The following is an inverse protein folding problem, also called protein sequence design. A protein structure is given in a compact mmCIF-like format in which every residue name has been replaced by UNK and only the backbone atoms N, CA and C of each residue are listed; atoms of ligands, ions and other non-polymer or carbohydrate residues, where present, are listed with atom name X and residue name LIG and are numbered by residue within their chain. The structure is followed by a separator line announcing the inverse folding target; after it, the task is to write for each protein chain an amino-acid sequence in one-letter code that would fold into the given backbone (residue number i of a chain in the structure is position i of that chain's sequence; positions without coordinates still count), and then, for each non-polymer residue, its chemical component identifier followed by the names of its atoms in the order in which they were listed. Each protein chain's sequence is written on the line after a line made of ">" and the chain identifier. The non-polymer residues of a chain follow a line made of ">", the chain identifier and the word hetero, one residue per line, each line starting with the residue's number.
data_IF_510932462949
#
_entry.id   IF_510932462949
#
_cell.length_a   1.000
_cell.length_b   1.000
_cell.length_c   1.000
_cell.angle_alpha   90.00
_cell.angle_beta   90.00
_cell.angle_gamma   90.00
#
_symmetry.space_group_name_H-M   'P 1'
#
loop_
_entity.id
_entity.type
_entity.pdbx_description
1 polymer ?
#
# COMPACT_ATOMS: atom_id res chain seq x y z
N UNK A 1 -14.08 0.71 22.55
CA UNK A 1 -13.77 1.73 24.22
C UNK A 1 -13.79 0.85 25.19
N UNK A 2 -15.17 0.06 25.54
CA UNK A 2 -15.59 -0.05 27.19
C UNK A 2 -15.43 -1.71 26.71
N UNK A 3 -15.08 -2.57 25.61
CA UNK A 3 -14.32 -3.61 25.69
C UNK A 3 -12.81 -3.70 26.32
N UNK A 4 -12.07 -3.07 25.63
CA UNK A 4 -10.68 -2.25 25.91
C UNK A 4 -10.29 -2.09 27.12
N UNK A 5 -11.19 -1.48 27.96
CA UNK A 5 -11.04 -0.64 29.06
C UNK A 5 -11.27 -2.06 30.50
N UNK A 6 -12.36 -3.20 29.80
CA UNK A 6 -13.09 -4.04 30.61
C UNK A 6 -11.99 -5.14 30.81
N UNK A 7 -11.43 -5.35 29.21
CA UNK A 7 -10.26 -6.23 29.47
C UNK A 7 -8.52 -5.93 29.65
N UNK A 8 -8.68 -4.71 29.61
CA UNK A 8 -7.21 -4.05 30.01
C UNK A 8 -6.19 -4.11 29.49
N UNK A 9 -6.78 -4.03 27.90
CA UNK A 9 -5.76 -4.41 26.22
C UNK A 9 -4.74 -2.98 26.49
N UNK A 10 -3.52 -3.46 26.67
CA UNK A 10 -2.41 -2.34 26.45
C UNK A 10 -2.63 -1.49 25.18
N UNK A 11 -2.50 -2.08 24.01
CA UNK A 11 -2.59 -1.74 22.89
C UNK A 11 -4.37 -0.99 22.71
N UNK A 12 -4.82 -0.33 23.11
CA UNK A 12 -5.85 1.05 22.81
C UNK A 12 -5.39 1.88 22.33
N UNK A 13 -5.95 2.50 20.88
CA UNK A 13 -5.47 3.70 20.22
C UNK A 13 -6.67 4.32 19.86
N UNK A 14 -6.98 5.74 20.47
CA UNK A 14 -8.58 6.17 20.04
C UNK A 14 -7.80 6.87 19.03
N UNK A 15 -8.93 7.42 18.05
CA UNK A 15 -9.08 8.77 16.99
C UNK A 15 -8.12 9.91 17.58
N UNK A 16 -7.30 10.35 16.63
CA UNK A 16 -6.29 11.04 17.30
C UNK A 16 -5.00 10.68 17.78
N UNK A 17 -5.20 9.44 18.13
CA UNK A 17 -3.63 8.79 18.57
C UNK A 17 -3.45 7.60 17.60
N UNK A 18 -4.12 7.19 16.49
CA UNK A 18 -4.05 6.24 16.09
C UNK A 18 -3.41 6.76 14.40
N UNK A 19 -3.31 5.81 13.34
CA UNK A 19 -3.37 5.82 12.30
C UNK A 19 -4.16 4.54 11.55
N UNK A 20 -4.33 4.32 9.89
CA UNK A 20 -4.43 3.46 9.11
C UNK A 20 -3.56 2.24 9.67
N UNK A 21 -4.37 1.09 10.29
CA UNK A 21 -3.32 0.03 11.06
C UNK A 21 -2.49 -0.31 10.29
N UNK A 22 -2.38 -0.87 9.23
CA UNK A 22 -0.91 -1.40 8.90
C UNK A 22 0.61 -0.34 8.55
N UNK A 23 -0.21 0.77 8.36
CA UNK A 23 0.46 2.09 8.46
C UNK A 23 1.19 2.16 9.90
N UNK A 24 0.43 1.75 11.09
CA UNK A 24 0.53 2.34 12.57
C UNK A 24 1.29 1.38 12.88
N UNK A 25 0.55 -0.04 13.00
CA UNK A 25 1.78 -1.28 13.68
C UNK A 25 2.76 -1.22 13.56
N UNK A 26 3.15 -1.33 12.15
CA UNK A 26 5.00 -1.32 12.16
C UNK A 26 5.57 -0.21 12.47
N UNK A 27 5.27 1.31 12.35
CA UNK A 27 5.47 2.70 13.03
C UNK A 27 5.62 2.52 14.80
N UNK A 28 4.57 1.53 15.01
CA UNK A 28 4.46 1.75 16.71
C UNK A 28 5.46 0.75 16.92
N UNK A 29 6.27 -0.41 16.15
CA UNK A 29 7.20 -1.58 16.25
C UNK A 29 6.17 -2.32 17.40
N UNK A 30 5.36 -2.79 17.02
CA UNK A 30 4.31 -3.14 17.70
C UNK A 30 4.45 -5.21 16.29
N UNK A 31 4.81 -5.01 15.37
CA UNK A 31 5.19 -5.63 14.71
C UNK A 31 6.79 -5.94 14.13
N UNK A 32 7.16 -6.82 14.26
CA UNK A 32 8.87 -7.19 14.12
C UNK A 32 8.57 -8.48 12.83
N UNK A 33 10.13 -8.63 12.51
CA UNK A 33 10.88 -9.49 11.89
C UNK A 33 10.51 -10.96 12.40
N UNK A 34 9.93 -11.61 12.05
CA UNK A 34 9.82 -13.33 12.33
C UNK A 34 7.98 -13.18 13.31
N UNK A 35 7.62 -12.46 13.48
CA UNK A 35 6.03 -12.81 13.90
C UNK A 35 5.36 -13.33 13.06
N UNK A 36 4.16 -13.82 14.29
CA UNK A 36 2.81 -14.17 13.55
C UNK A 36 2.00 -13.71 13.41
N UNK A 37 1.72 -12.72 12.61
CA UNK A 37 0.55 -11.51 13.00
C UNK A 37 -1.07 -11.95 12.21
N UNK A 38 -1.90 -11.89 12.91
CA UNK A 38 -3.24 -11.93 12.31
C UNK A 38 -4.25 -10.68 12.78
N UNK A 39 -4.79 -10.09 11.78
CA UNK A 39 -5.62 -9.01 12.28
C UNK A 39 -7.03 -9.53 11.75
N UNK A 40 -8.17 -8.36 11.45
CA UNK A 40 -9.34 -8.45 11.24
C UNK A 40 -8.98 -7.94 9.68
N UNK A 41 -8.51 -7.60 9.02
CA UNK A 41 -8.42 -6.80 7.86
C UNK A 41 -7.57 -7.84 7.13
N UNK A 42 -8.16 -7.84 5.85
CA UNK A 42 -7.86 -8.27 4.62
C UNK A 42 -6.29 -7.87 4.38
N UNK A 43 -5.72 -6.96 4.79
CA UNK A 43 -4.39 -6.35 4.12
C UNK A 43 -3.32 -6.53 5.04
N UNK A 44 -3.45 -7.53 6.41
CA UNK A 44 -2.66 -7.55 7.65
C UNK A 44 -1.33 -7.86 7.17
N UNK A 45 -1.72 -8.85 5.63
CA UNK A 45 -0.47 -9.62 5.10
C UNK A 45 0.91 -8.21 4.62
N UNK A 46 0.58 -7.00 4.99
CA UNK A 46 1.55 -5.62 4.80
C UNK A 46 2.89 -6.09 5.91
N UNK A 47 2.42 -6.92 6.72
CA UNK A 47 3.53 -6.75 7.93
C UNK A 47 4.66 -7.59 6.95
N UNK A 48 4.73 -8.91 5.88
CA UNK A 48 5.24 -9.54 5.70
C UNK A 48 7.21 -8.86 4.63
N UNK A 49 6.16 -7.51 4.79
CA UNK A 49 7.65 -6.40 3.87
C UNK A 49 8.54 -6.33 5.04
N UNK A 50 8.22 -6.51 6.26
CA UNK A 50 9.49 -6.89 7.34
C UNK A 50 9.48 -8.07 7.75
N UNK A 51 9.64 -8.87 7.01
CA UNK A 51 9.53 -10.44 7.17
C UNK A 51 9.07 -11.35 8.21
N UNK A 52 7.77 -10.91 8.82
CA UNK A 52 6.93 -11.39 9.29
C UNK A 52 5.54 -12.42 8.69
N UNK A 53 5.19 -13.27 9.27
CA UNK A 53 4.15 -14.15 8.34
C UNK A 53 2.84 -13.47 9.16
N UNK A 54 2.04 -12.76 7.83
CA UNK A 54 0.91 -11.75 8.36
C UNK A 54 -0.42 -12.71 7.62
N UNK A 55 -1.52 -12.26 7.98
CA UNK A 55 -2.57 -12.57 7.36
C UNK A 55 -4.24 -12.04 7.80
N UNK A 56 -5.27 -11.50 7.37
CA UNK A 56 -6.17 -11.77 7.19
C UNK A 56 -6.98 -12.49 8.07
N UNK A 57 -8.24 -12.64 8.92
CA UNK A 57 -8.82 -13.85 9.52
C UNK A 57 -9.98 -13.07 10.01
N UNK A 58 -10.86 -14.03 9.50
CA UNK A 58 -12.57 -13.56 9.89
C UNK A 58 -12.60 -13.43 11.74
N UNK A 59 -13.81 -12.42 11.98
CA UNK A 59 -14.14 -12.11 13.20
C UNK A 59 -14.23 -13.55 14.25
N UNK A 60 -14.69 -14.91 13.53
CA UNK A 60 -14.40 -16.26 14.50
C UNK A 60 -12.62 -16.36 14.84
N UNK A 61 -12.31 -16.59 13.90
CA UNK A 61 -10.76 -16.78 13.85
C UNK A 61 -10.39 -15.77 15.21
N UNK A 62 -10.11 -14.64 14.82
CA UNK A 62 -9.75 -13.52 15.79
C UNK A 62 -10.24 -13.80 16.96
N UNK A 63 -11.46 -14.05 17.34
CA UNK A 63 -11.86 -14.30 18.50
C UNK A 63 -11.11 -15.50 19.31
N UNK A 64 -11.54 -16.32 18.56
CA UNK A 64 -10.42 -17.78 19.03
C UNK A 64 -9.22 -17.65 18.96
N UNK A 65 -8.10 -16.44 18.15
CA UNK A 65 -7.00 -16.00 18.71
C UNK A 65 -7.14 -15.50 19.90
N UNK A 66 -7.67 -14.18 20.10
CA UNK A 66 -7.76 -13.87 21.27
C UNK A 66 -8.16 -13.97 22.63
N UNK A 67 -8.91 -15.66 22.70
CA UNK A 67 -9.30 -16.09 23.33
C UNK A 67 -7.94 -17.33 24.09
N UNK A 68 -7.16 -17.71 22.95
CA UNK A 68 -6.42 -18.65 23.26
C UNK A 68 -5.06 -18.22 22.95
N UNK A 69 -4.63 -17.22 22.97
CA UNK A 69 -3.31 -16.91 22.10
C UNK A 69 -2.75 -17.85 21.24
N UNK A 70 -4.01 -18.22 20.28
CA UNK A 70 -3.56 -19.43 18.98
C UNK A 70 -4.54 -19.58 17.99
N UNK A 71 -4.13 -20.68 17.26
CA UNK A 71 -4.49 -20.46 15.94
C UNK A 71 -4.39 -21.39 14.87
N UNK A 72 -5.27 -22.25 14.42
CA UNK A 72 -5.03 -23.27 13.24
C UNK A 72 -4.35 -22.41 12.14
N UNK A 73 -3.57 -23.15 11.12
CA UNK A 73 -2.82 -22.65 10.01
C UNK A 73 -2.91 -23.85 9.04
N UNK A 74 -2.98 -24.32 7.86
CA UNK A 74 -2.40 -24.68 7.00
C UNK A 74 -1.48 -23.75 6.67
N UNK A 75 -0.13 -24.42 6.56
CA UNK A 75 1.00 -24.22 5.61
C UNK A 75 1.06 -24.10 4.09
N UNK A 76 1.00 -22.55 3.75
CA UNK A 76 0.89 -22.35 2.09
C UNK A 76 2.12 -22.82 1.49
N UNK A 77 1.49 -23.09 0.54
CA UNK A 77 2.85 -23.42 -0.81
C UNK A 77 3.48 -22.01 -0.89
N UNK A 78 5.30 -21.75 -1.42
CA UNK A 78 5.35 -20.57 -1.25
C UNK A 78 5.28 -20.26 -3.20
N UNK A 79 5.26 -19.48 -3.65
CA UNK A 79 5.33 -18.86 -5.35
C UNK A 79 6.64 -18.05 -4.97
N UNK A 80 7.91 -18.14 -4.93
CA UNK A 80 8.98 -17.19 -5.41
C UNK A 80 8.64 -16.25 -6.62
N UNK A 81 9.02 -14.92 -6.45
CA UNK A 81 8.87 -14.18 -7.50
C UNK A 81 10.23 -13.08 -7.47
N UNK A 82 10.67 -13.65 -8.49
CA UNK A 82 12.10 -12.87 -8.42
C UNK A 82 12.21 -11.44 -9.15
N UNK A 83 12.21 -10.47 -8.88
CA UNK A 83 12.36 -9.18 -9.41
C UNK A 83 13.79 -8.27 -9.82
N UNK A 84 14.35 -8.93 -10.71
CA UNK A 84 15.49 -8.68 -11.73
C UNK A 84 15.86 -6.97 -12.22
N UNK A 85 16.91 -6.71 -12.24
CA UNK A 85 17.29 -5.27 -12.56
C UNK A 85 16.69 -4.04 -12.04
N UNK A 86 17.34 -3.08 -12.53
CA UNK A 86 16.89 -1.42 -11.74
C UNK A 86 16.14 -0.63 -12.70
N UNK A 87 14.79 0.18 -12.58
CA UNK A 87 14.09 0.61 -13.10
C UNK A 87 14.93 2.23 -14.11
N UNK A 88 14.45 2.12 -15.38
CA UNK A 88 14.91 3.13 -15.43
C UNK A 88 14.05 4.42 -15.64
N UNK A 89 13.53 4.42 -15.41
CA UNK A 89 11.76 5.27 -15.13
C UNK A 89 12.37 5.75 -13.80
N UNK A 90 12.59 6.69 -12.97
CA UNK A 90 13.02 7.45 -11.88
C UNK A 90 11.39 7.40 -11.05
N UNK A 91 10.09 7.07 -12.05
CA UNK A 91 8.92 7.01 -11.17
C UNK A 91 8.37 5.92 -10.73
N UNK A 92 9.22 4.51 -11.14
CA UNK A 92 9.09 3.35 -10.55
C UNK A 92 9.21 3.04 -9.58
N UNK A 93 8.18 2.46 -8.66
CA UNK A 93 8.04 2.43 -6.90
C UNK A 93 7.57 0.89 -7.01
N UNK A 94 7.64 0.27 -5.49
CA UNK A 94 7.00 -0.76 -5.20
C UNK A 94 5.65 -1.13 -5.31
N UNK A 95 4.95 0.14 -5.64
CA UNK A 95 3.36 -0.05 -6.13
C UNK A 95 3.36 -0.68 -7.46
N UNK A 96 4.43 0.31 -8.97
CA UNK A 96 4.29 -0.60 -9.67
C UNK A 96 4.48 -2.08 -9.85
N UNK A 97 5.63 -2.34 -9.42
CA UNK A 97 6.05 -3.64 -8.92
C UNK A 97 5.43 -5.11 -8.84
N UNK A 98 4.12 -4.41 -7.96
CA UNK A 98 2.87 -5.15 -7.02
C UNK A 98 2.06 -5.11 -8.71
N UNK A 99 1.66 -4.18 -9.26
CA UNK A 99 0.66 -3.69 -10.19
C UNK A 99 1.05 -4.55 -11.03
N UNK A 100 2.49 -4.96 -11.67
CA UNK A 100 3.08 -5.33 -12.69
C UNK A 100 2.55 -6.94 -12.77
N UNK A 101 3.26 -7.61 -11.23
CA UNK A 101 3.14 -9.21 -11.16
C UNK A 101 1.46 -9.28 -11.01
N UNK A 102 0.41 -8.34 -10.40
CA UNK A 102 -0.58 -8.82 -9.98
C UNK A 102 -1.39 -8.73 -11.70
N UNK A 103 -0.95 -7.83 -12.72
CA UNK A 103 -1.52 -8.10 -14.27
C UNK A 103 -1.01 -9.10 -14.62
N UNK A 104 0.03 -9.72 -14.36
CA UNK A 104 0.42 -11.16 -15.17
C UNK A 104 0.11 -12.54 -14.12
N UNK A 105 -0.45 -12.55 -13.47
CA UNK A 105 -0.76 -13.56 -12.61
C UNK A 105 -2.43 -13.49 -12.26
N UNK A 106 -3.61 -12.11 -12.20
CA UNK A 106 -4.17 -12.08 -12.23
C UNK A 106 -5.10 -11.63 -10.82
N UNK A 107 -6.35 -11.88 -10.43
CA UNK A 107 -6.13 -11.80 -9.44
C UNK A 107 -6.75 -12.90 -8.16
N UNK A 108 -6.61 -14.08 -9.12
CA UNK A 108 -6.75 -15.56 -8.14
C UNK A 108 -4.91 -16.53 -8.58
N UNK A 109 -4.20 -15.77 -8.89
CA UNK A 109 -2.84 -16.37 -9.33
C UNK A 109 -1.94 -17.27 -8.14
N UNK A 110 -2.07 -16.51 -7.19
CA UNK A 110 -1.76 -16.71 -5.55
C UNK A 110 -2.74 -17.43 -4.72
N UNK A 111 -3.73 -17.83 -5.03
CA UNK A 111 -4.46 -18.74 -4.49
C UNK A 111 -4.39 -19.63 -3.03
N UNK A 112 -4.57 -19.48 -2.42
CA UNK A 112 -3.73 -20.32 -0.94
C UNK A 112 -2.20 -20.35 -0.90
N UNK A 113 -1.40 -19.51 -1.39
CA UNK A 113 0.37 -19.69 -1.52
C UNK A 113 0.76 -18.27 -0.62
N UNK A 114 1.48 -18.15 -0.40
CA UNK A 114 2.59 -17.24 0.12
C UNK A 114 3.25 -16.74 -0.83
N UNK A 115 3.42 -15.54 -1.34
CA UNK A 115 4.24 -15.05 -1.89
C UNK A 115 5.64 -14.27 -1.62
N UNK A 116 7.22 -14.76 -2.16
CA UNK A 116 7.67 -14.59 -1.52
C UNK A 116 8.87 -14.04 -2.89
N UNK A 117 8.85 -12.31 -2.36
CA UNK A 117 9.38 -11.24 -2.90
C UNK A 117 10.86 -11.16 -3.05
N UNK A 118 12.02 -11.34 -4.00
CA UNK A 118 13.07 -11.52 -4.08
C UNK A 118 13.90 -10.86 -5.23
N UNK A 119 15.23 -10.66 -5.39
CA UNK A 119 16.04 -10.36 -6.60
C UNK A 119 16.38 -9.12 -6.10
N UNK A 120 17.12 -8.38 -7.15
CA UNK A 120 18.36 -7.14 -7.35
C UNK A 120 16.94 -6.14 -6.58
N UNK A 121 15.92 -5.98 -7.56
CA UNK A 121 15.05 -4.90 -7.62
C UNK A 121 14.41 -4.66 -5.80
N UNK A 122 13.87 -6.09 -5.16
CA UNK A 122 14.05 -5.74 -4.13
C UNK A 122 14.57 -5.52 -3.28
N UNK A 123 16.09 -6.03 -3.03
CA UNK A 123 16.87 -5.15 -2.21
C UNK A 123 16.80 -3.16 -2.75
N UNK A 124 16.60 -3.40 -3.60
CA UNK A 124 17.28 -1.65 -4.29
C UNK A 124 15.71 -1.01 -3.33
N UNK A 125 14.46 -1.26 -3.27
CA UNK A 125 13.41 -0.78 -2.79
C UNK A 125 13.43 -0.19 -1.62
N UNK A 126 13.21 0.79 -1.31
CA UNK A 126 12.62 1.24 0.27
C UNK A 126 12.04 0.37 1.23
N UNK A 127 11.75 0.32 2.46
CA UNK A 127 10.62 -0.63 3.42
C UNK A 127 9.68 -0.12 3.01
N UNK A 128 9.22 0.75 2.52
CA UNK A 128 7.65 1.56 2.47
C UNK A 128 7.75 1.15 1.03
N UNK A 129 8.26 1.18 0.17
CA UNK A 129 7.25 0.17 -0.86
C UNK A 129 7.89 -1.05 -1.02
N UNK A 130 8.56 -1.53 0.45
CA UNK A 130 8.19 -3.13 0.53
C UNK A 130 6.98 -3.33 0.90
N UNK A 131 6.01 -2.67 1.75
CA UNK A 131 5.37 -2.75 2.43
C UNK A 131 4.01 -2.19 2.04
N UNK A 132 4.26 -1.88 0.68
CA UNK A 132 3.34 -1.18 -0.55
C UNK A 132 3.26 -2.68 -1.34
N UNK A 133 4.43 -3.53 -1.39
CA UNK A 133 4.12 -4.76 -2.45
C UNK A 133 3.24 -6.17 -1.13
N UNK A 134 3.45 -5.94 -0.03
CA UNK A 134 3.24 -7.24 0.81
C UNK A 134 1.78 -6.99 0.67
N UNK A 135 1.30 -5.22 1.14
CA UNK A 135 0.00 -5.14 1.44
C UNK A 135 -0.29 -5.44 0.31
N UNK A 136 -0.57 -5.49 -1.04
CA UNK A 136 -1.29 -5.86 -1.97
C UNK A 136 -1.64 -7.40 -2.19
N UNK A 137 -0.76 -8.09 -1.88
CA UNK A 137 -0.03 -9.39 -1.75
C UNK A 137 -1.72 -10.06 -1.97
N UNK A 138 -2.42 -9.74 -1.31
CA UNK A 138 -3.64 -10.38 -1.70
C UNK A 138 -4.41 -10.50 -2.73
N UNK A 139 -4.16 -9.35 -3.25
CA UNK A 139 -5.02 -8.85 -4.10
C UNK A 139 -4.78 -9.39 -5.61
N UNK A 140 -3.75 -10.56 -5.42
CA UNK A 140 -3.45 -11.75 -5.88
C UNK A 140 -4.02 -13.36 -5.72
N UNK A 141 -5.00 -13.23 -4.73
CA UNK A 141 -5.14 -13.92 -3.84
C UNK A 141 -4.54 -14.81 -3.00
N UNK A 142 -3.25 -14.31 -2.23
CA UNK A 142 -2.05 -14.51 -1.54
C UNK A 142 -2.32 -14.66 -0.27
N UNK A 143 -2.00 -15.36 0.65
CA UNK A 143 -2.29 -15.76 2.00
C UNK A 143 -1.60 -14.54 2.58
N UNK A 144 0.04 -14.51 2.15
CA UNK A 144 0.82 -13.75 2.61
C UNK A 144 1.68 -12.80 1.78
N UNK A 145 2.21 -12.03 1.65
CA UNK A 145 3.30 -11.42 0.70
C UNK A 145 5.04 -11.24 1.46
N UNK A 146 5.86 -11.89 1.62
CA UNK A 146 7.10 -11.71 2.34
C UNK A 146 8.09 -11.85 1.50
N UNK A 147 8.73 -10.80 2.41
CA UNK A 147 10.24 -10.36 2.03
C UNK A 147 11.20 -10.60 3.23
N UNK A 148 12.48 -11.10 3.15
CA UNK A 148 13.82 -11.25 4.11
C UNK A 148 13.90 -9.91 4.77
N UNK A 149 13.87 -10.01 5.89
CA UNK A 149 14.07 -8.54 6.92
C UNK A 149 16.15 -8.22 6.33
N UNK A 150 16.41 -7.37 5.83
CA UNK A 150 17.88 -7.13 5.40
C UNK A 150 18.35 -5.90 6.05
N UNK A 151 19.55 -5.17 5.90
CA UNK A 151 20.13 -4.18 7.08
C UNK A 151 18.66 -2.65 6.31
N UNK A 152 17.60 -2.30 5.85
CA UNK A 152 16.98 -1.74 5.50
C UNK A 152 15.53 -1.84 6.90
N UNK A 153 15.32 -3.11 7.00
CA UNK A 153 14.47 -3.87 7.71
C UNK A 153 14.91 -3.58 9.13
N UNK A 154 16.12 -3.65 9.34
CA UNK A 154 16.62 -4.17 10.51
C UNK A 154 16.97 -2.53 11.08
N UNK A 155 17.37 -1.43 10.23
CA UNK A 155 17.44 -0.13 10.90
C UNK A 155 16.12 0.77 11.29
N UNK A 156 15.37 0.00 10.49
CA UNK A 156 13.83 0.50 10.45
C UNK A 156 13.23 -0.15 12.33
N UNK A 157 13.19 -1.43 12.54
CA UNK A 157 13.36 -2.04 13.41
C UNK A 157 13.90 -1.76 14.80
N UNK A 158 14.80 -1.33 14.67
CA UNK A 158 16.29 -1.33 15.92
C UNK A 158 15.79 -0.69 16.55
N UNK A 159 15.34 1.36 16.08
CA UNK A 159 14.76 2.47 16.36
C UNK A 159 13.69 1.79 17.26
N UNK A 160 12.67 1.18 17.51
CA UNK A 160 11.26 1.08 17.98
C UNK A 160 11.33 -0.28 18.01
N UNK A 161 11.86 -1.62 18.07
CA UNK A 161 11.42 -2.68 18.59
C UNK A 161 11.32 -2.80 20.16
N UNK A 162 10.43 -2.54 20.96
CA UNK A 162 10.72 -2.90 22.43
C UNK A 162 10.69 -4.53 22.72
N UNK A 163 10.93 -5.40 21.85
CA UNK A 163 11.00 -7.07 22.14
C UNK A 163 12.42 -7.32 21.51
N UNK A 164 12.75 -8.50 21.34
CA UNK A 164 13.72 -9.42 20.86
C UNK A 164 12.68 -9.85 19.35
N UNK A 165 13.21 -10.06 18.25
CA UNK A 165 13.18 -10.39 16.81
C UNK A 165 14.22 -11.04 16.06
N UNK A 166 13.20 -11.76 15.38
CA UNK A 166 14.34 -13.07 14.87
C UNK A 166 14.32 -12.87 13.12
N UNK A 167 14.95 -13.10 12.57
CA UNK A 167 15.01 -13.31 10.66
C UNK A 167 14.52 -14.63 10.43
N UNK A 168 13.82 -14.50 9.75
CA UNK A 168 13.98 -15.91 9.06
C UNK A 168 14.32 -16.15 7.34
N UNK A 169 14.92 -16.53 6.93
CA UNK A 169 14.85 -16.24 5.46
C UNK A 169 14.84 -18.61 4.88
N UNK A 170 14.79 -18.13 3.77
CA UNK A 170 14.36 -19.62 2.97
C UNK A 170 15.79 -20.32 2.79
N UNK A 171 15.98 -21.55 3.11
CA UNK A 171 17.18 -22.42 3.31
C UNK A 171 17.59 -22.42 1.30
N UNK A 172 18.72 -22.72 1.36
CA UNK A 172 19.28 -23.31 -0.07
C UNK A 172 18.19 -24.01 -0.85
N UNK A 173 17.96 -25.70 -0.21
CA UNK A 173 17.12 -25.98 -0.97
C UNK A 173 15.78 -26.25 -1.01
N UNK A 174 15.14 -25.01 -0.23
CA UNK A 174 13.51 -24.94 -0.17
C UNK A 174 12.93 -25.09 -1.53
N UNK A 175 11.64 -25.53 -2.04
CA UNK A 175 11.13 -25.67 -2.55
C UNK A 175 9.83 -24.65 -2.81
N UNK A 176 9.94 -24.39 -3.60
CA UNK A 176 8.76 -23.71 -4.57
C UNK A 176 7.25 -24.19 -5.42
N UNK A 177 6.43 -23.74 -5.03
CA UNK A 177 5.36 -24.42 -6.31
C UNK A 177 5.62 -24.25 -7.38
N UNK A 178 6.20 -22.70 -7.67
CA UNK A 178 6.18 -21.61 -8.82
C UNK A 178 7.50 -20.78 -9.17
N UNK A 179 8.14 -20.58 -9.91
CA UNK A 179 8.84 -19.74 -9.54
C UNK A 179 8.63 -18.37 -11.34
N UNK A 180 8.59 -17.18 -10.51
CA UNK A 180 8.19 -16.17 -11.84
C UNK A 180 9.37 -14.99 -11.50
N UNK A 181 9.64 -14.46 -12.58
CA UNK A 181 10.70 -13.83 -12.95
C UNK A 181 10.25 -12.55 -13.55
N UNK A 182 10.76 -11.40 -13.25
CA UNK A 182 9.66 -9.91 -13.79
C UNK A 182 11.05 -9.23 -13.77
N UNK A 183 12.01 -8.81 -15.22
CA UNK A 183 12.43 -7.80 -15.14
C UNK A 183 11.89 -6.22 -15.44
N UNK A 184 12.19 -5.32 -14.33
CA UNK A 184 11.63 -4.22 -14.07
C UNK A 184 12.77 -2.84 -14.77
N UNK A 185 13.54 -3.50 -15.66
CA UNK A 185 14.42 -2.38 -16.44
C UNK A 185 13.56 -1.38 -16.94
N UNK A 186 12.51 -1.97 -17.75
CA UNK A 186 12.37 -0.82 -19.06
C UNK A 186 10.67 -0.64 -18.24
N UNK A 187 10.19 -1.38 -16.89
CA UNK A 187 9.46 -1.06 -16.57
C UNK A 187 8.95 0.15 -16.38
N UNK A 188 7.48 0.63 -16.92
CA UNK A 188 6.55 2.13 -16.83
C UNK A 188 6.20 2.11 -15.78
N UNK A 189 6.02 3.65 -15.17
CA UNK A 189 4.77 3.45 -14.07
C UNK A 189 3.28 2.77 -14.62
N UNK A 190 2.53 1.69 -13.60
CA UNK A 190 1.68 0.97 -14.01
C UNK A 190 0.51 1.92 -13.49
N UNK A 191 -0.75 1.63 -14.21
CA UNK A 191 -2.32 2.10 -13.87
C UNK A 191 -2.81 0.62 -13.71
N UNK A 192 -3.93 0.56 -12.68
CA UNK A 192 -4.98 -0.81 -12.74
C UNK A 192 -6.03 0.17 -12.99
N UNK A 193 -6.66 -0.66 -14.19
CA UNK A 193 -7.97 0.22 -14.62
C UNK A 193 -9.38 -0.70 -13.98
N UNK A 194 -10.11 -0.43 -14.14
CA UNK A 194 -11.27 -0.53 -13.47
C UNK A 194 -11.97 -1.77 -14.06
N UNK A 195 -12.45 -2.90 -13.74
CA UNK A 195 -13.20 -2.74 -12.14
C UNK A 195 -12.18 -3.69 -11.54
N UNK A 196 -11.27 -4.19 -11.94
CA UNK A 196 -10.30 -5.35 -11.44
C UNK A 196 -8.69 -5.04 -11.36
N UNK A 197 -8.02 -5.02 -9.96
CA UNK A 197 -6.27 -4.89 -9.44
C UNK A 197 -5.45 -5.47 -10.75
N UNK A 198 -6.10 -6.32 -11.07
CA UNK A 198 -4.98 -7.54 -12.36
C UNK A 198 -5.77 -6.33 -13.97
N UNK A 199 -6.32 -5.76 -14.30
CA UNK A 199 -6.27 -4.64 -15.04
C UNK A 199 -5.52 -3.83 -15.58
N UNK A 200 -4.10 -4.43 -15.54
CA UNK A 200 -2.92 -3.42 -15.57
C UNK A 200 -2.46 -2.84 -16.64
N UNK A 201 -2.46 -1.86 -17.08
CA UNK A 201 -1.84 -1.12 -18.33
C UNK A 201 -0.73 -0.31 -17.73
N UNK A 202 0.36 0.23 -18.82
CA UNK A 202 1.44 1.25 -18.86
C UNK A 202 0.95 2.87 -18.27
N UNK A 203 1.36 3.40 -17.91
CA UNK A 203 0.66 4.97 -17.56
C UNK A 203 0.32 5.67 -19.07
N UNK A 204 1.01 5.53 -20.07
CA UNK A 204 1.00 5.69 -21.79
C UNK A 204 0.21 5.53 -22.47
N UNK A 205 -0.91 4.35 -21.58
CA UNK A 205 -2.18 3.56 -22.46
C UNK A 205 -3.15 4.40 -21.76
N UNK A 206 -3.38 5.02 -20.43
CA UNK A 206 -4.24 6.06 -19.70
C UNK A 206 -4.42 7.74 -20.44
N UNK A 207 -3.83 8.24 -20.81
CA UNK A 207 -3.53 9.50 -21.38
C UNK A 207 -4.65 10.24 -21.82
N UNK A 208 -5.96 9.67 -22.40
CA UNK A 208 -7.05 9.98 -22.66
C UNK A 208 -8.22 10.03 -21.49
N UNK A 209 -7.86 9.36 -20.14
CA UNK A 209 -9.00 9.46 -19.05
C UNK A 209 -9.10 10.09 -18.67
N UNK A 210 -9.95 11.31 -18.72
CA UNK A 210 -10.34 12.36 -17.62
C UNK A 210 -10.77 12.24 -16.75
N UNK A 211 -10.37 12.70 -15.39
CA UNK A 211 -10.57 12.70 -13.61
C UNK A 211 -11.43 13.87 -13.10
N UNK A 212 -11.89 13.16 -12.01
CA UNK A 212 -12.98 13.75 -11.02
C UNK A 212 -12.37 13.77 -9.70
N UNK A 213 -11.39 13.07 -8.83
CA UNK A 213 -10.84 13.07 -7.96
C UNK A 213 -9.44 12.22 -8.06
N UNK A 214 -8.63 13.19 -7.28
CA UNK A 214 -7.43 12.06 -6.89
C UNK A 214 -7.29 11.73 -5.38
N UNK A 215 -6.96 10.85 -4.84
CA UNK A 215 -6.80 10.38 -3.48
C UNK A 215 -5.51 9.71 -3.43
N UNK A 216 -4.40 10.48 -2.56
CA UNK A 216 -2.82 9.98 -2.22
C UNK A 216 -3.12 9.76 -0.70
N UNK A 217 -3.05 8.13 -0.64
CA UNK A 217 -2.82 8.47 0.85
C UNK A 217 -3.78 6.88 1.06
N UNK A 218 -3.04 6.00 1.62
CA UNK A 218 -3.62 4.55 1.98
C UNK A 218 -2.98 3.71 2.98
N UNK A 219 -3.14 2.88 3.35
CA UNK A 219 -2.62 1.63 3.83
C UNK A 219 -1.32 0.90 3.16
N UNK A 220 -1.76 1.62 1.17
CA UNK A 220 -0.69 1.03 0.56
C UNK A 220 0.04 1.73 0.13
N UNK A 221 0.14 3.62 0.19
CA UNK A 221 0.98 4.30 -0.34
C UNK A 221 0.35 5.40 0.72
N UNK A 222 0.30 5.70 1.80
CA UNK A 222 0.42 7.07 2.58
C UNK A 222 1.39 7.18 3.44
N UNK A 223 2.95 6.59 3.05
CA UNK A 223 3.60 6.50 4.46
C UNK A 223 4.55 7.84 3.87
N UNK A 224 5.57 7.77 4.87
CA UNK A 224 6.39 9.06 4.24
C UNK A 224 7.07 9.88 2.97
N UNK A 225 7.70 8.99 2.57
CA UNK A 225 8.29 8.73 1.24
C UNK A 225 7.04 8.77 -0.08
N UNK A 226 6.09 8.38 0.22
CA UNK A 226 4.78 8.84 -0.81
C UNK A 226 4.14 10.19 -0.86
N UNK A 227 4.46 10.47 0.91
CA UNK A 227 4.12 12.14 0.35
C UNK A 227 5.05 13.03 0.03
N UNK A 228 6.20 12.75 -0.08
CA UNK A 228 7.46 13.43 -0.14
C UNK A 228 7.26 13.69 -1.83
N UNK A 229 6.86 12.43 -2.64
CA UNK A 229 6.89 12.00 -3.94
C UNK A 229 6.04 12.92 -4.20
N UNK A 230 4.78 13.11 -3.72
CA UNK A 230 3.48 13.79 -4.19
C UNK A 230 3.82 15.17 -4.18
N UNK A 231 4.75 15.58 -2.97
CA UNK A 231 4.61 17.18 -2.51
C UNK A 231 5.50 17.57 -3.68
N UNK A 232 6.80 16.73 -3.99
CA UNK A 232 7.88 17.47 -4.72
C UNK A 232 7.07 17.77 -6.50
N UNK A 233 6.08 16.46 -6.77
CA UNK A 233 5.79 16.81 -8.10
C UNK A 233 4.15 18.32 -8.23
N UNK A 234 3.84 18.31 -7.00
CA UNK A 234 3.05 19.47 -6.81
C UNK A 234 3.08 20.55 -6.03
N UNK A 235 5.04 20.89 -6.05
CA UNK A 235 5.46 22.37 -5.46
C UNK A 235 5.17 23.36 -6.22
N UNK A 236 4.67 24.07 -5.75
CA UNK A 236 4.57 25.50 -6.97
C UNK A 236 3.57 25.06 -8.24
N UNK A 237 3.11 24.50 -8.34
CA UNK A 237 2.01 24.18 -9.07
C UNK A 237 0.44 24.37 -8.65
N UNK A 238 -0.45 23.97 -9.15
CA UNK A 238 -1.89 23.78 -8.74
C UNK A 238 -2.80 22.93 -9.36
N UNK A 239 -3.58 22.10 -8.87
CA UNK A 239 -4.12 21.07 -9.10
C UNK A 239 -5.47 21.63 -10.01
N UNK A 240 -6.06 20.78 -11.17
CA UNK A 240 -6.61 20.91 -11.73
C UNK A 240 -8.25 21.29 -11.40
N UNK A 241 -8.80 22.92 -12.19
CA UNK A 241 -10.03 23.21 -11.70
C UNK A 241 -11.25 22.08 -10.83
N UNK A 242 -11.08 21.20 -12.04
CA UNK A 242 -12.21 20.17 -12.13
C UNK A 242 -11.64 19.00 -10.66
N UNK A 243 -10.69 18.96 -10.52
CA UNK A 243 -10.31 17.85 -9.96
C UNK A 243 -10.08 18.03 -8.44
N UNK A 244 -11.22 17.68 -7.37
CA UNK A 244 -10.35 17.31 -5.93
C UNK A 244 -9.21 16.32 -5.96
N UNK A 245 -8.52 17.07 -5.28
CA UNK A 245 -7.47 16.31 -4.81
C UNK A 245 -7.52 16.24 -2.96
N UNK A 246 -7.46 14.93 -2.63
CA UNK A 246 -7.36 14.87 -1.42
C UNK A 246 -6.12 13.77 -0.89
N UNK A 247 -5.59 14.40 0.28
CA UNK A 247 -3.97 13.74 0.99
C UNK A 247 -4.04 13.34 2.14
N UNK A 248 -3.85 11.96 2.43
CA UNK A 248 -4.16 11.54 3.26
C UNK A 248 -3.17 10.33 3.87
N UNK A 249 -2.19 11.29 5.01
CA UNK A 249 -1.15 10.99 5.78
C UNK A 249 -1.63 9.51 6.35
N UNK A 250 -0.63 8.09 6.71
CA UNK A 250 -1.02 7.50 7.34
C UNK A 250 -1.11 7.22 8.64
N UNK A 251 -0.09 7.72 9.43
CA UNK A 251 -1.01 7.80 11.04
C UNK A 251 -0.25 9.63 11.30
N UNK A 252 -0.86 9.73 12.83
CA UNK A 252 -0.42 10.83 13.30
C UNK A 252 0.83 11.47 13.28
N UNK A 253 1.90 10.44 13.58
CA UNK A 253 3.30 11.10 13.48
C UNK A 253 3.31 11.38 12.23
N UNK A 254 3.42 10.57 11.25
CA UNK A 254 3.54 10.86 9.37
C UNK A 254 2.93 12.62 9.14
N UNK A 255 1.27 12.21 9.70
CA UNK A 255 1.15 13.92 9.92
C UNK A 255 1.49 15.30 10.20
N UNK A 256 1.80 14.83 11.41
CA UNK A 256 2.32 16.04 12.41
C UNK A 256 3.83 16.23 11.80
N UNK A 257 4.43 15.14 11.55
CA UNK A 257 6.02 15.43 10.19
C UNK A 257 5.70 16.13 9.37
N UNK A 258 4.82 15.88 8.52
CA UNK A 258 4.24 16.57 6.79
C UNK A 258 3.68 17.97 7.49
N UNK A 259 3.00 18.02 8.58
CA UNK A 259 2.84 19.65 9.17
C UNK A 259 4.13 20.60 9.65
N UNK A 260 4.99 19.85 10.01
CA UNK A 260 6.34 20.56 10.49
C UNK A 260 7.50 20.47 9.56
N UNK A 261 7.30 19.83 8.43
CA UNK A 261 8.42 20.09 7.32
C UNK A 261 7.78 20.48 6.29
N UNK A 262 6.70 21.56 6.20
CA UNK A 262 6.19 22.15 4.92
C UNK A 262 5.16 21.31 4.14
N UNK A 263 5.65 19.56 4.32
CA UNK A 263 4.29 19.37 2.92
C UNK A 263 3.27 19.61 2.98
N UNK A 264 2.51 19.77 4.13
CA UNK A 264 0.59 20.68 4.29
C UNK A 264 0.48 21.83 3.59
N UNK A 265 1.73 22.51 3.64
CA UNK A 265 1.61 23.73 3.22
C UNK A 265 1.58 23.56 1.85
N UNK A 266 3.08 22.93 1.19
CA UNK A 266 2.69 22.56 -0.57
C UNK A 266 1.48 21.77 -1.05
N UNK A 267 0.65 21.23 -0.21
CA UNK A 267 -0.64 20.64 -0.85
C UNK A 267 -1.55 21.28 -0.75
N UNK A 268 -1.84 22.24 0.06
CA UNK A 268 -2.74 23.37 0.61
C UNK A 268 -2.46 24.68 -0.28
N UNK A 269 -1.65 24.92 -0.37
CA UNK A 269 -0.93 25.82 -1.75
C UNK A 269 -1.21 25.33 -3.01
N UNK A 270 -1.02 23.76 -3.19
CA UNK A 270 -1.81 23.14 -4.50
C UNK A 270 -3.21 23.51 -4.82
N UNK A 271 -3.66 23.31 -3.80
CA UNK A 271 -5.47 23.00 -3.75
C UNK A 271 -5.51 22.32 -3.40
N UNK A 272 -5.53 21.55 -2.97
CA UNK A 272 -5.57 19.84 -2.71
C UNK A 272 -6.13 19.86 -0.67
N UNK A 273 -7.11 19.33 -0.28
CA UNK A 273 -7.39 18.90 0.97
C UNK A 273 -6.65 17.81 1.95
N UNK A 274 -6.14 18.52 2.79
CA UNK A 274 -4.86 17.70 3.77
C UNK A 274 -6.01 17.20 5.04
N UNK A 275 -6.11 15.43 4.98
CA UNK A 275 -7.32 14.83 5.68
C UNK A 275 -6.55 14.00 6.99
N UNK A 276 -7.55 14.32 8.12
CA UNK A 276 -6.93 12.85 8.87
C UNK A 276 -6.74 11.51 8.90
N UNK A 277 -5.50 10.88 9.18
CA UNK A 277 -5.06 9.75 9.15
C UNK A 277 -6.57 8.68 8.71
N UNK A 278 -6.37 8.03 8.00
CA UNK A 278 -8.20 7.75 7.54
C UNK A 278 -7.99 6.16 6.59
N UNK A 279 -8.69 5.46 6.43
CA UNK A 279 -9.22 4.58 5.42
C UNK A 279 -9.79 5.01 4.49
N UNK A 280 -11.29 6.01 4.64
CA UNK A 280 -11.59 6.41 4.01
C UNK A 280 -10.68 7.26 2.40
N UNK A 281 -11.15 7.09 1.10
CA UNK A 281 -12.40 6.60 0.61
C UNK A 281 -12.53 5.02 0.61
N UNK A 282 -11.46 4.27 0.65
CA UNK A 282 -11.01 3.11 0.70
C UNK A 282 -12.33 2.44 0.70
N UNK A 283 -13.01 2.29 1.51
CA UNK A 283 -14.54 0.78 1.63
C UNK A 283 -15.73 1.62 1.53
N UNK A 284 -15.88 2.89 0.46
CA UNK A 284 -16.96 3.52 0.38
C UNK A 284 -17.25 5.06 1.64
N UNK A 285 -16.49 4.86 2.47
CA UNK A 285 -17.19 6.12 3.72
C UNK A 285 -16.03 7.01 4.04
N UNK A 286 -16.35 7.97 4.19
CA UNK A 286 -15.76 9.11 4.57
C UNK A 286 -15.08 9.72 3.58
N UNK A 287 -14.69 11.16 3.65
CA UNK A 287 -14.14 12.10 2.55
C UNK A 287 -14.04 11.17 1.40
N UNK A 288 -14.85 11.87 0.10
CA UNK A 288 -14.06 11.40 -1.27
C UNK A 288 -14.60 10.23 -1.73
N UNK A 289 -16.08 10.45 -1.39
CA UNK A 289 -17.03 9.39 -1.83
C UNK A 289 -17.26 9.99 -3.31
N UNK A 290 -17.16 8.86 -4.10
CA UNK A 290 -17.44 9.28 -5.74
C UNK A 290 -19.30 9.25 -5.94
N UNK A 291 -19.60 10.05 -6.75
CA UNK A 291 -20.64 10.18 -7.64
C UNK A 291 -21.03 9.05 -8.34
N UNK A 292 -22.43 9.06 -9.24
CA UNK A 292 -22.39 8.52 -10.77
C UNK A 292 -21.49 8.85 -11.76
N UNK A 293 -21.20 8.00 -11.98
CA UNK A 293 -20.06 8.52 -13.11
C UNK A 293 -18.75 9.09 -13.13
N UNK A 294 -18.49 9.75 -11.84
CA UNK A 294 -17.23 10.20 -11.24
C UNK A 294 -16.08 9.17 -11.85
N UNK A 295 -14.85 9.64 -11.94
CA UNK A 295 -13.02 8.79 -11.87
C UNK A 295 -12.75 9.24 -10.87
N UNK A 296 -11.56 8.39 -10.06
CA UNK A 296 -11.09 8.43 -9.43
C UNK A 296 -9.55 7.27 -10.03
N UNK A 297 -8.37 8.90 -9.43
CA UNK A 297 -6.97 7.90 -9.72
C UNK A 297 -6.49 7.55 -7.76
N UNK A 298 -6.60 6.82 -7.72
CA UNK A 298 -6.21 6.42 -5.97
C UNK A 298 -4.71 5.79 -5.81
N UNK A 299 -4.37 5.94 -4.60
CA UNK A 299 -3.06 5.08 -4.12
C UNK A 299 -3.26 4.27 -3.32
N UNK A 300 -4.64 3.91 -3.81
CA UNK A 300 -5.54 2.38 -2.74
C UNK A 300 -5.04 1.05 -3.36
N UNK A 301 -5.63 0.35 -2.74
CA UNK A 301 -5.37 -1.06 -3.56
C UNK A 301 -6.66 -1.77 -3.83
N UNK A 302 -7.95 -1.16 -4.10
CA UNK A 302 -8.86 -1.94 -4.77
C UNK A 302 -9.53 -1.30 -5.71
N UNK A 303 -10.10 -1.76 -7.04
CA UNK A 303 -10.69 -0.81 -7.81
C UNK A 303 -12.18 -1.36 -8.08
N UNK A 304 -13.00 -2.25 -7.58
CA UNK A 304 -14.00 -3.27 -7.49
C UNK A 304 -15.40 -1.94 -8.40
N UNK A 305 -16.03 -2.60 -8.50
CA UNK A 305 -17.22 -2.19 -8.91
C UNK A 305 -17.71 -0.81 -7.12
N UNK A 306 -18.60 -0.10 -7.11
CA UNK A 306 -18.82 0.99 -6.42
C UNK A 306 -17.78 0.81 -4.79
N UNK A 307 -16.55 0.43 -5.10
CA UNK A 307 -15.75 0.48 -4.12
C UNK A 307 -15.12 1.74 -3.28
N UNK A 308 -15.54 2.86 -3.87
CA UNK A 308 -15.36 4.05 -3.55
C UNK A 308 -16.67 4.90 -3.58
N UNK A 309 -17.73 4.67 -3.87
CA UNK A 309 -18.34 4.91 -4.03
C UNK A 309 -19.97 4.31 -4.52
N UNK A 310 -20.21 5.54 -5.58
CA UNK A 310 -21.41 4.64 -6.95
C UNK A 310 -20.75 3.69 -7.49
N UNK A 311 -22.01 2.73 -7.36
CA UNK A 311 -21.66 1.69 -8.26
C UNK A 311 -20.73 2.09 -9.81
N UNK A 312 -21.37 3.09 -9.92
CA UNK A 312 -21.21 3.16 -11.64
C UNK A 312 -19.78 4.47 -11.66
N UNK A 313 -19.38 4.78 -10.34
CA UNK A 313 -17.90 5.55 -10.61
C UNK A 313 -16.43 4.83 -10.83
N UNK A 314 -15.89 4.90 -11.53
CA UNK A 314 -14.46 4.28 -12.04
C UNK A 314 -13.61 4.48 -10.88
N UNK A 315 -12.14 4.05 -10.63
CA UNK A 315 -11.59 3.99 -10.04
C UNK A 315 -9.90 3.29 -10.80
N UNK A 316 -9.02 4.07 -10.75
CA UNK A 316 -7.89 3.58 -10.94
C UNK A 316 -6.50 3.99 -9.96
N UNK A 317 -6.02 2.50 -9.91
CA UNK A 317 -5.21 2.12 -8.90
C UNK A 317 -3.51 3.03 -9.77
N UNK A 318 -2.81 3.34 -9.08
CA UNK A 318 -1.57 4.23 -9.70
C UNK A 318 -0.72 4.78 -8.18
N UNK A 319 0.52 4.73 -8.84
CA UNK A 319 1.62 5.16 -7.58
C UNK A 319 1.08 6.53 -7.61
N UNK A 320 1.78 7.00 -5.89
CA UNK A 320 1.62 8.64 -5.85
C UNK A 320 2.32 9.32 -6.87
N UNK A 321 3.17 9.20 -7.69
CA UNK A 321 3.79 10.33 -8.68
C UNK A 321 2.55 9.87 -9.74
N UNK A 322 2.20 8.83 -10.35
CA UNK A 322 0.94 9.08 -11.19
C UNK A 322 0.08 9.95 -10.95
N UNK A 323 -0.32 9.99 -9.18
CA UNK A 323 -1.59 10.33 -8.50
C UNK A 323 -1.13 11.82 -8.73
N UNK A 324 -0.35 12.58 -8.40
CA UNK A 324 0.17 13.77 -8.61
C UNK A 324 0.35 14.43 -9.57
N UNK A 325 0.93 14.03 -10.46
CA UNK A 325 1.01 13.81 -11.87
C UNK A 325 -0.48 14.48 -12.73
N UNK A 326 -1.61 13.35 -12.60
CA UNK A 326 -2.78 13.20 -12.97
C UNK A 326 -3.62 14.79 -12.11
N UNK A 327 -3.22 14.43 -10.91
CA UNK A 327 -4.19 16.11 -10.03
C UNK A 327 -3.87 17.09 -10.56
N UNK A 328 -2.73 17.41 -11.55
CA UNK A 328 -2.28 18.69 -11.53
C UNK A 328 -3.01 19.06 -13.29
N UNK A 329 -3.26 17.74 -14.44
CA UNK A 329 -3.33 17.43 -15.81
C UNK A 329 -4.81 17.70 -15.71
N UNK A 330 -5.42 16.60 -14.87
CA UNK A 330 -7.26 16.43 -14.94
C UNK A 330 -7.49 15.49 -15.55
N UNK A 331 -6.54 14.57 -15.63
CA UNK A 331 -6.25 13.40 -16.35
C UNK A 331 -5.21 12.50 -15.85
N UNK A 332 -5.23 10.96 -15.98
CA UNK A 332 -4.18 10.25 -15.97
C UNK A 332 -2.92 10.47 -16.43
N UNK A 333 -1.96 10.60 -16.33
CA UNK A 333 -0.68 11.08 -16.58
C UNK A 333 0.56 10.84 -16.24
N UNK A 334 1.77 10.72 -16.93
CA UNK A 334 3.06 10.50 -16.16
C UNK A 334 3.21 11.51 -15.42
N UNK A 335 4.46 11.30 -14.58
CA UNK A 335 5.13 12.28 -14.14
C UNK A 335 6.06 13.43 -14.77
N UNK A 336 6.38 12.54 -16.12
CA UNK A 336 7.07 12.57 -17.16
C UNK A 336 6.65 13.95 -17.81
N UNK A 337 5.02 14.56 -17.75
CA UNK A 337 4.48 15.40 -18.46
C UNK A 337 4.24 16.52 -17.80
N UNK A 338 4.26 16.64 -16.61
CA UNK A 338 4.41 17.64 -15.41
C UNK A 338 5.97 18.79 -15.44
N UNK A 339 6.75 18.36 -16.14
CA UNK A 339 8.10 19.16 -15.99
C UNK A 339 7.46 20.67 -16.06
N UNK A 340 8.53 21.04 -14.68
CA UNK A 340 9.09 22.69 -14.96
C UNK A 340 8.56 23.68 -15.14
#
# INVERSE_FOLDING_TARGET
>A
KNFARKQNLLHYYEVGRCGIEHCFLPEQGLVLPGDVVIGADSHTCTYGGLGAFSTGVGSTDLAVGMALGELWFRVPETMKIVFKGKPRNPWVSGKDYILALIGKIGVDGARYKALEFTGEAIRALSLEGRLTMANMAIEAGAKNGIMVADEKTIEYVEKRAQRAWRIYESDEDAIFSEIIEIDVTNLQPQVAFPHLPSNVRDVSEATEVEIDQVVIGSCTNGRWEDLITAANILQGKKVHPRVRVIVIPGTQEIYLRAVREGLVEIFVEAGAVVSTPTCGPCLGGYMGILAKGERAVATTNRNFVGRMGHPQSEVYLANPAVAAASAILGRIASPEEVKE
#
